data_IF_026333460107
#
_entry.id   IF_026333460107
#
_cell.length_a   1.000
_cell.length_b   1.000
_cell.length_c   1.000
_cell.angle_alpha   90.00
_cell.angle_beta   90.00
_cell.angle_gamma   90.00
#
_symmetry.space_group_name_H-M   'P 1'
#
loop_
_entity.id
_entity.type
_entity.pdbx_description
1 polymer ?
#
# COMPACT_ATOMS: atom_id res chain seq x y z
N UNK A 1 -0.94 24.19 8.32
CA UNK A 1 -1.21 25.70 8.37
C UNK A 1 -0.54 26.37 8.98
N UNK A 2 -0.14 26.35 10.63
CA UNK A 2 0.82 26.94 11.17
C UNK A 2 1.89 27.07 10.63
N UNK A 3 2.66 25.81 10.57
CA UNK A 3 4.06 25.93 9.93
C UNK A 3 4.76 26.91 8.70
N UNK A 4 3.65 26.89 7.86
CA UNK A 4 4.25 28.32 6.61
C UNK A 4 3.94 29.73 6.77
N UNK A 5 2.95 29.73 7.77
CA UNK A 5 2.46 30.99 8.06
C UNK A 5 4.00 31.38 9.07
N UNK A 6 4.69 30.67 10.08
CA UNK A 6 5.46 31.11 10.68
C UNK A 6 6.68 30.80 9.82
N UNK A 7 6.94 30.72 8.97
CA UNK A 7 7.76 30.40 7.59
C UNK A 7 7.83 31.88 7.37
N UNK A 8 6.59 32.51 7.31
CA UNK A 8 6.84 33.89 6.17
C UNK A 8 6.72 34.14 5.51
N UNK A 9 5.81 32.93 4.57
CA UNK A 9 5.18 32.63 3.44
C UNK A 9 3.72 33.34 3.58
N UNK A 10 3.50 34.32 2.66
CA UNK A 10 2.53 34.80 2.82
C UNK A 10 1.26 34.09 2.04
N UNK A 11 -0.37 34.37 2.69
CA UNK A 11 -1.10 33.32 2.57
C UNK A 11 -1.64 33.85 0.87
N UNK A 12 -0.64 34.40 -0.35
CA UNK A 12 -0.32 34.51 -1.82
C UNK A 12 0.08 33.42 -2.24
N UNK A 13 1.43 32.67 -1.55
CA UNK A 13 2.64 32.03 -2.21
C UNK A 13 1.79 29.95 -2.54
N UNK A 14 0.20 29.85 -2.06
CA UNK A 14 -0.06 28.41 -1.88
C UNK A 14 -1.60 28.41 -2.73
N UNK A 15 -1.69 28.15 -3.94
CA UNK A 15 -2.93 27.96 -4.42
C UNK A 15 -4.44 27.24 -3.14
N UNK A 16 -3.81 26.58 -2.30
CA UNK A 16 -4.60 26.29 -1.66
C UNK A 16 -5.00 27.33 -0.33
N UNK A 17 -4.66 28.76 0.45
CA UNK A 17 -4.80 29.74 0.70
C UNK A 17 -5.66 30.99 -0.37
N UNK A 18 -5.16 30.64 -1.75
CA UNK A 18 -6.35 31.40 -2.57
C UNK A 18 -7.54 30.81 -2.56
N UNK A 19 -7.65 29.37 -2.81
CA UNK A 19 -8.84 28.88 -2.65
C UNK A 19 -9.76 28.67 -1.37
N UNK A 20 -9.10 28.84 0.04
CA UNK A 20 -9.55 29.26 1.15
C UNK A 20 -10.29 30.47 1.22
N UNK A 21 -9.76 31.60 0.85
CA UNK A 21 -10.18 33.15 0.52
C UNK A 21 -11.33 33.18 -0.12
N UNK A 22 -11.16 32.41 -1.72
CA UNK A 22 -12.47 32.56 -2.20
C UNK A 22 -14.08 31.44 -1.63
N UNK A 23 -13.22 30.53 -1.20
CA UNK A 23 -13.92 29.50 -0.23
C UNK A 23 -15.16 30.24 1.19
N UNK A 24 -13.70 31.35 1.67
CA UNK A 24 -14.55 32.20 2.73
C UNK A 24 -15.35 33.74 1.66
N UNK A 25 -15.85 33.52 0.77
CA UNK A 25 -16.56 33.96 0.40
C UNK A 25 -15.54 35.48 -0.47
N UNK A 26 -14.82 35.42 -0.82
CA UNK A 26 -13.80 36.41 -1.40
C UNK A 26 -13.97 36.80 -3.04
N UNK A 27 -14.25 37.82 -3.88
CA UNK A 27 -14.40 37.73 -5.00
C UNK A 27 -13.60 37.76 -5.51
N UNK A 28 -13.43 36.72 -7.01
CA UNK A 28 -12.26 37.05 -7.85
C UNK A 28 -11.90 38.74 -8.17
N UNK A 29 -11.00 38.95 -7.91
CA UNK A 29 -10.89 40.39 -8.30
C UNK A 29 -9.16 40.78 -9.51
N UNK A 30 -8.97 41.79 -10.12
CA UNK A 30 -7.83 41.84 -10.77
C UNK A 30 -6.49 41.47 -9.52
N UNK A 31 -6.53 41.66 -8.74
CA UNK A 31 -5.64 41.70 -7.79
C UNK A 31 -5.40 40.16 -7.26
N UNK A 32 -6.84 39.71 -7.39
CA UNK A 32 -6.15 38.20 -6.51
C UNK A 32 -5.87 37.11 -8.29
N UNK A 33 -6.03 37.71 -9.17
CA UNK A 33 -5.44 37.06 -10.71
C UNK A 33 -3.59 37.69 -10.47
N UNK A 34 -3.18 38.84 -10.24
CA UNK A 34 -1.86 39.21 -10.17
C UNK A 34 -1.19 38.47 -8.79
N UNK A 35 -1.90 38.41 -7.79
CA UNK A 35 -1.53 37.19 -6.74
C UNK A 35 -0.97 36.27 -7.22
N UNK A 36 -1.91 35.30 -8.06
CA UNK A 36 -1.95 33.86 -8.45
C UNK A 36 -0.53 33.75 -9.64
N UNK A 37 -0.45 35.07 -10.13
CA UNK A 37 0.56 34.85 -11.88
C UNK A 37 1.69 34.97 -10.88
N UNK A 38 1.91 34.93 -9.67
CA UNK A 38 3.42 35.03 -8.98
C UNK A 38 3.71 33.55 -8.35
N UNK A 39 2.86 32.67 -8.28
CA UNK A 39 2.91 31.53 -8.30
C UNK A 39 2.47 30.76 -9.54
N UNK A 40 2.45 30.72 -10.47
CA UNK A 40 2.20 30.48 -11.77
C UNK A 40 3.27 30.52 -12.24
N UNK A 41 3.96 31.61 -12.57
CA UNK A 41 4.98 32.20 -12.92
C UNK A 41 5.43 32.12 -14.35
N UNK A 42 3.95 32.83 -14.25
CA UNK A 42 3.35 33.86 -15.50
C UNK A 42 3.04 35.59 -15.26
N UNK A 43 2.97 36.45 -16.02
CA UNK A 43 2.43 37.57 -15.80
C UNK A 43 1.36 38.18 -17.12
N UNK A 44 0.53 38.65 -16.60
CA UNK A 44 -0.29 39.29 -17.78
C UNK A 44 -0.33 40.93 -17.09
N UNK A 45 -0.73 41.38 -18.43
CA UNK A 45 -1.24 42.71 -18.32
C UNK A 45 -2.10 43.38 -17.50
N UNK A 46 -2.86 44.73 -17.06
CA UNK A 46 -4.12 45.18 -16.79
C UNK A 46 -5.44 44.97 -17.42
N UNK A 47 -5.49 44.67 -18.84
CA UNK A 47 -6.59 44.80 -19.91
C UNK A 47 -6.30 43.07 -19.77
N UNK A 48 -5.28 42.43 -19.97
CA UNK A 48 -5.86 40.86 -19.75
C UNK A 48 -5.94 40.51 -18.58
N UNK A 49 -5.71 40.65 -17.12
CA UNK A 49 -6.73 40.44 -16.50
C UNK A 49 -8.08 40.69 -16.36
N UNK A 50 -8.36 41.78 -16.45
CA UNK A 50 -9.62 42.54 -17.09
C UNK A 50 -10.25 41.29 -17.89
N UNK A 51 -10.01 40.92 -18.78
CA UNK A 51 -10.72 40.36 -19.89
C UNK A 51 -10.57 38.27 -19.18
N UNK A 52 -9.79 37.94 -17.97
CA UNK A 52 -10.34 36.89 -17.30
C UNK A 52 -11.00 36.61 -16.35
N UNK A 53 -11.19 37.92 -15.55
CA UNK A 53 -12.49 38.16 -14.56
C UNK A 53 -13.68 37.16 -14.54
N UNK A 54 -14.44 37.46 -15.87
CA UNK A 54 -15.69 36.81 -16.16
C UNK A 54 -15.65 35.33 -16.58
N UNK A 55 -14.57 34.84 -16.84
CA UNK A 55 -14.05 33.72 -17.23
C UNK A 55 -13.78 32.80 -16.12
N UNK A 56 -13.12 33.18 -14.87
CA UNK A 56 -13.06 32.71 -13.95
C UNK A 56 -13.90 32.47 -12.99
N UNK A 57 -14.96 33.56 -13.18
CA UNK A 57 -16.16 33.69 -11.87
C UNK A 57 -17.23 32.37 -12.63
N UNK A 58 -17.05 32.13 -14.14
CA UNK A 58 -17.73 31.04 -14.28
C UNK A 58 -17.32 30.51 -14.11
N UNK A 59 -15.64 29.82 -13.87
CA UNK A 59 -14.92 29.10 -13.79
C UNK A 59 -15.38 28.56 -11.86
N UNK A 60 -15.29 29.25 -11.01
CA UNK A 60 -15.41 29.14 -9.56
C UNK A 60 -17.32 28.43 -9.55
N UNK A 61 -17.93 29.04 -9.94
CA UNK A 61 -19.23 28.48 -10.14
C UNK A 61 -19.71 27.10 -10.63
N UNK A 62 -18.90 26.60 -11.71
CA UNK A 62 -18.24 25.39 -12.14
C UNK A 62 -17.72 24.61 -11.46
N UNK A 63 -16.75 24.85 -10.84
CA UNK A 63 -16.24 23.84 -9.53
C UNK A 63 -16.76 24.27 -8.00
N UNK A 64 -18.09 25.00 -7.93
CA UNK A 64 -18.74 24.62 -6.88
C UNK A 64 -19.80 23.31 -7.37
N UNK A 65 -20.35 23.78 -8.46
CA UNK A 65 -21.36 23.06 -8.50
C UNK A 65 -20.83 21.26 -8.73
N UNK A 66 -19.47 21.47 -9.42
CA UNK A 66 -18.83 19.87 -9.29
C UNK A 66 -18.72 19.48 -7.74
N UNK A 67 -18.27 20.37 -6.73
CA UNK A 67 -18.00 20.04 -5.20
C UNK A 67 -20.07 19.27 -4.47
N UNK A 68 -20.52 19.94 -5.31
CA UNK A 68 -21.76 19.25 -4.90
C UNK A 68 -22.24 17.56 -5.34
N UNK A 69 -21.38 17.79 -6.57
CA UNK A 69 -21.49 15.97 -6.92
C UNK A 69 -20.94 15.20 -6.32
N UNK A 70 -22.02 14.15 -5.25
CA UNK A 70 -21.70 13.36 -4.48
C UNK A 70 -20.26 12.08 -5.31
N UNK A 71 -19.08 12.06 -5.27
CA UNK A 71 -17.80 11.01 -5.70
C UNK A 71 -17.39 10.15 -4.83
N UNK A 72 -18.14 9.08 -4.85
CA UNK A 72 -17.54 8.00 -3.68
C UNK A 72 -15.95 7.66 -4.23
N UNK A 73 -14.85 7.50 -3.50
CA UNK A 73 -13.31 7.01 -3.57
C UNK A 73 -13.29 5.91 -4.62
N UNK A 74 -14.30 5.00 -4.41
CA UNK A 74 -13.91 3.72 -5.63
C UNK A 74 -14.86 4.23 -6.91
N UNK A 75 -15.09 5.17 -6.83
CA UNK A 75 -15.34 5.55 -8.99
C UNK A 75 -14.06 5.98 -9.46
N UNK A 76 -13.85 5.48 -10.26
CA UNK A 76 -12.55 5.64 -10.91
C UNK A 76 -12.57 6.79 -11.84
N UNK A 77 -11.84 7.31 -12.41
CA UNK A 77 -12.61 8.19 -13.41
C UNK A 77 -12.21 7.89 -15.15
N UNK A 78 -12.93 8.56 -15.92
CA UNK A 78 -13.28 7.92 -17.20
C UNK A 78 -11.83 7.59 -17.72
N UNK A 79 -10.39 8.78 -17.52
CA UNK A 79 -9.31 8.43 -18.06
C UNK A 79 -8.14 7.41 -17.56
N UNK A 80 -7.84 6.58 -17.69
CA UNK A 80 -7.06 5.68 -17.45
C UNK A 80 -5.75 6.55 -18.13
N UNK A 81 -4.54 5.64 -17.20
CA UNK A 81 -3.36 5.91 -17.70
C UNK A 81 -2.85 4.32 -17.92
N UNK A 82 -2.22 4.44 -19.06
CA UNK A 82 -1.88 3.06 -20.22
C UNK A 82 0.03 3.19 -19.79
N UNK A 83 0.38 2.30 -19.17
CA UNK A 83 2.23 2.70 -18.84
C UNK A 83 2.51 1.79 -19.99
N UNK A 84 1.64 1.04 -20.84
CA UNK A 84 2.42 0.43 -22.60
C UNK A 84 2.99 1.99 -23.58
N UNK A 85 4.44 1.91 -23.63
CA UNK A 85 4.75 2.78 -24.81
C UNK A 85 3.73 2.73 -25.85
N UNK A 86 3.58 3.60 -26.66
CA UNK A 86 3.21 3.67 -28.21
C UNK A 86 3.68 2.47 -29.11
N UNK A 87 2.81 1.73 -29.62
CA UNK A 87 3.15 0.52 -30.56
C UNK A 87 3.47 -0.59 -29.75
N UNK A 88 3.60 -0.81 -28.25
CA UNK A 88 3.86 -1.64 -27.80
C UNK A 88 2.51 -2.69 -27.42
N UNK A 89 2.48 -3.77 -27.46
CA UNK A 89 1.49 -4.77 -26.85
C UNK A 89 1.89 -5.98 -25.43
N UNK A 90 0.62 -5.69 -25.08
CA UNK A 90 1.51 -6.98 -24.09
C UNK A 90 1.11 -8.39 -24.51
N UNK A 91 1.89 -8.84 -24.31
CA UNK A 91 1.79 -10.50 -24.71
C UNK A 91 0.85 -11.07 -23.81
N UNK A 92 -0.10 -11.94 -24.29
CA UNK A 92 -1.27 -12.24 -23.74
C UNK A 92 -0.46 -14.22 -23.75
N UNK A 93 0.20 -14.20 -22.45
CA UNK A 93 0.51 -15.63 -22.34
C UNK A 93 -0.11 -16.53 -21.40
N UNK A 94 -0.28 -18.00 -21.98
CA UNK A 94 -0.98 -18.40 -20.97
C UNK A 94 -0.69 -18.40 -19.82
N UNK A 95 -1.31 -19.02 -18.85
CA UNK A 95 -0.36 -18.99 -17.24
C UNK A 95 -0.03 -19.89 -16.74
N UNK A 96 1.50 -20.51 -17.05
CA UNK A 96 2.64 -21.07 -16.20
C UNK A 96 2.74 -21.35 -14.74
N UNK A 97 2.52 -22.69 -14.18
CA UNK A 97 2.67 -22.87 -12.57
C UNK A 97 3.94 -22.03 -12.55
N UNK A 98 3.74 -21.64 -11.04
CA UNK A 98 5.01 -21.01 -10.73
C UNK A 98 6.58 -21.99 -10.45
N UNK A 99 7.26 -22.12 -10.68
CA UNK A 99 8.82 -22.38 -10.54
C UNK A 99 9.62 -21.92 -9.44
N UNK A 100 9.04 -23.01 -7.84
CA UNK A 100 10.06 -22.20 -6.77
C UNK A 100 10.92 -23.11 -6.69
N UNK A 101 11.82 -22.26 -5.63
CA UNK A 101 13.11 -22.39 -5.27
C UNK A 101 13.04 -24.17 -4.22
N UNK A 102 13.57 -24.95 -3.93
CA UNK A 102 13.64 -25.72 -2.95
C UNK A 102 13.78 -25.19 -1.76
N UNK A 103 13.07 -25.68 -1.00
CA UNK A 103 12.78 -24.94 0.55
C UNK A 103 13.99 -26.09 1.45
N UNK A 104 14.37 -25.56 2.22
CA UNK A 104 15.51 -26.48 3.13
C UNK A 104 14.95 -25.82 4.50
N UNK A 105 14.21 -26.61 5.05
CA UNK A 105 13.70 -26.50 6.33
C UNK A 105 15.22 -26.25 7.47
N UNK A 106 15.06 -25.29 8.31
CA UNK A 106 15.38 -25.20 9.83
C UNK A 106 15.10 -26.07 10.65
N UNK A 107 15.95 -26.60 11.40
CA UNK A 107 15.44 -27.19 12.69
C UNK A 107 14.24 -26.28 13.39
N UNK A 108 13.46 -27.11 13.56
CA UNK A 108 12.53 -26.25 14.97
C UNK A 108 13.14 -26.51 16.17
N UNK A 109 12.77 -25.68 17.15
CA UNK A 109 13.04 -25.66 18.49
C UNK A 109 11.52 -25.88 19.17
N UNK A 110 11.82 -25.56 20.47
CA UNK A 110 10.14 -25.81 21.46
C UNK A 110 10.13 -24.75 21.25
N UNK A 111 10.35 -23.57 20.93
CA UNK A 111 9.91 -22.28 21.00
C UNK A 111 8.60 -21.77 20.06
N UNK A 112 7.38 -21.79 19.72
CA UNK A 112 7.16 -21.09 18.69
C UNK A 112 7.50 -19.90 18.22
N UNK A 113 8.15 -18.29 18.94
CA UNK A 113 8.59 -17.49 18.49
C UNK A 113 9.71 -17.72 17.64
N UNK A 114 10.19 -18.86 17.80
CA UNK A 114 11.28 -18.20 16.21
C UNK A 114 10.69 -18.88 15.05
N UNK A 115 9.64 -19.14 14.87
CA UNK A 115 8.60 -19.01 13.64
C UNK A 115 8.71 -18.00 13.27
N UNK A 116 8.68 -16.93 14.15
CA UNK A 116 7.98 -15.44 13.70
C UNK A 116 8.70 -14.79 12.76
N UNK A 117 10.22 -15.02 12.24
CA UNK A 117 10.81 -14.58 11.26
C UNK A 117 10.91 -15.54 9.83
N UNK A 118 10.42 -16.82 9.91
CA UNK A 118 11.04 -17.72 9.28
C UNK A 118 10.51 -16.71 7.94
N UNK A 119 10.56 -16.98 6.08
CA UNK A 119 10.08 -17.00 5.65
C UNK A 119 8.84 -17.40 4.68
N UNK A 120 7.94 -16.99 3.92
CA UNK A 120 6.32 -17.67 3.47
C UNK A 120 7.24 -19.02 3.02
N UNK A 121 7.69 -18.96 2.58
CA UNK A 121 8.31 -20.28 2.08
C UNK A 121 8.45 -21.61 3.02
N UNK A 122 9.23 -21.50 3.84
CA UNK A 122 9.25 -22.19 5.45
C UNK A 122 7.95 -22.73 5.81
N UNK A 123 7.38 -21.34 5.72
CA UNK A 123 6.36 -21.69 6.85
C UNK A 123 5.09 -22.28 6.21
N UNK A 124 5.11 -22.29 5.23
CA UNK A 124 3.88 -22.91 3.73
C UNK A 124 4.86 -24.12 3.42
N UNK A 125 5.89 -24.59 3.77
CA UNK A 125 6.16 -25.92 3.54
C UNK A 125 6.19 -26.59 5.22
N UNK A 126 6.21 -26.01 6.52
CA UNK A 126 5.76 -26.63 7.43
C UNK A 126 4.30 -26.81 7.79
N UNK A 127 3.30 -26.24 7.18
CA UNK A 127 2.27 -26.09 6.94
C UNK A 127 1.69 -27.20 6.18
N UNK A 128 1.95 -27.63 5.26
CA UNK A 128 2.12 -28.44 4.02
C UNK A 128 2.62 -30.25 4.63
N UNK A 129 3.71 -30.11 5.47
CA UNK A 129 4.04 -31.28 6.09
C UNK A 129 3.34 -31.19 7.09
N UNK A 130 2.36 -30.18 7.71
CA UNK A 130 1.39 -30.80 9.32
C UNK A 130 2.61 -30.86 10.22
N UNK A 131 4.11 -29.60 10.01
CA UNK A 131 5.04 -29.57 11.58
C UNK A 131 4.66 -28.82 12.09
N UNK A 132 3.43 -27.83 11.46
CA UNK A 132 3.21 -26.61 12.63
C UNK A 132 1.59 -26.65 12.20
N UNK A 133 0.62 -26.23 12.88
CA UNK A 133 -0.58 -25.79 12.14
C UNK A 133 -1.08 -24.02 11.61
N UNK A 134 -2.23 -23.80 11.40
CA UNK A 134 -2.36 -22.09 10.87
C UNK A 134 -2.83 -22.13 12.31
N UNK A 135 -3.40 -22.37 13.28
CA UNK A 135 -3.81 -22.28 14.58
C UNK A 135 -2.86 -21.40 15.27
N UNK A 136 -1.76 -22.44 15.55
CA UNK A 136 -0.26 -22.06 16.10
C UNK A 136 0.14 -20.69 15.74
N UNK A 137 0.33 -20.50 14.66
CA UNK A 137 1.09 -19.78 13.42
C UNK A 137 -0.21 -18.43 14.00
N UNK A 138 -1.21 -18.62 14.08
CA UNK A 138 -2.36 -17.37 14.40
C UNK A 138 -2.00 -16.83 15.67
N UNK A 139 -2.05 -18.19 16.66
CA UNK A 139 -1.96 -17.44 18.04
C UNK A 139 -0.42 -17.12 18.26
N UNK A 140 0.34 -17.11 17.31
CA UNK A 140 1.90 -16.69 17.94
C UNK A 140 2.10 -15.27 17.37
N UNK A 141 1.55 -14.95 16.04
CA UNK A 141 1.52 -13.73 15.21
C UNK A 141 0.59 -12.66 16.47
N UNK A 142 -0.96 -13.02 16.71
CA UNK A 142 -1.51 -12.17 17.40
C UNK A 142 -0.89 -12.04 18.72
N UNK A 143 -0.10 -12.88 19.60
CA UNK A 143 0.15 -12.79 20.49
C UNK A 143 1.32 -11.54 20.23
N UNK A 144 2.35 -11.86 19.63
CA UNK A 144 3.33 -11.18 19.07
C UNK A 144 2.54 -10.16 18.97
N UNK A 145 1.55 -9.52 17.87
CA UNK A 145 1.27 -7.86 17.96
C UNK A 145 0.50 -7.52 18.86
N UNK A 146 0.13 -8.08 20.15
CA UNK A 146 -0.56 -7.51 21.12
C UNK A 146 0.69 -7.00 21.89
N UNK A 147 1.81 -7.96 22.19
CA UNK A 147 2.72 -7.71 23.05
C UNK A 147 3.94 -6.32 22.08
N UNK A 148 3.74 -6.12 21.00
CA UNK A 148 4.72 -4.87 20.35
C UNK A 148 3.99 -4.17 20.12
N UNK A 149 2.64 -3.80 19.43
CA UNK A 149 2.27 -2.85 18.95
C UNK A 149 2.12 -1.65 20.17
N UNK A 150 1.66 -1.93 21.25
CA UNK A 150 2.24 -0.55 22.53
C UNK A 150 3.58 -0.17 21.93
N UNK A 151 4.67 0.04 21.69
CA UNK A 151 5.64 0.45 21.36
C UNK A 151 5.68 0.50 19.90
N UNK A 152 5.79 0.20 18.72
CA UNK A 152 5.40 0.12 17.47
C UNK A 152 4.20 0.62 16.68
N UNK A 153 3.34 0.39 17.53
CA UNK A 153 1.98 1.39 16.91
C UNK A 153 1.96 1.17 15.45
N UNK A 154 1.76 0.06 15.21
CA UNK A 154 1.91 -0.42 13.78
C UNK A 154 0.34 -1.39 13.59
N UNK A 155 -0.44 -0.88 14.46
CA UNK A 155 -2.09 -1.99 14.30
C UNK A 155 -3.14 -0.82 14.80
N UNK A 156 -4.15 -0.67 13.35
CA UNK A 156 -4.95 -0.13 13.73
C UNK A 156 -6.25 -1.40 14.19
N UNK A 157 -6.64 -2.29 13.74
CA UNK A 157 -7.65 -3.16 14.21
C UNK A 157 -6.91 -4.45 14.38
N UNK A 158 -6.84 -5.25 15.43
CA UNK A 158 -6.64 -6.69 15.37
C UNK A 158 -8.11 -7.78 14.82
N UNK A 159 -8.09 -8.21 13.91
CA UNK A 159 -9.24 -9.49 13.22
C UNK A 159 -8.87 -10.52 14.05
N UNK A 160 -9.22 -10.83 15.31
CA UNK A 160 -8.72 -12.05 15.88
C UNK A 160 -10.21 -13.37 15.50
N UNK A 161 -11.22 -12.54 15.65
CA UNK A 161 -12.56 -13.65 15.08
C UNK A 161 -12.52 -14.73 13.78
N UNK A 162 -12.39 -13.46 12.89
CA UNK A 162 -11.96 -13.99 11.40
C UNK A 162 -10.41 -14.37 11.43
N UNK A 163 -9.55 -14.30 11.60
CA UNK A 163 -7.90 -14.99 11.53
C UNK A 163 -8.32 -16.60 12.35
N UNK A 164 -9.05 -16.98 13.60
CA UNK A 164 -9.12 -17.78 14.24
C UNK A 164 -10.16 -18.73 12.96
N UNK A 165 -11.24 -18.01 12.72
CA UNK A 165 -11.95 -18.64 11.68
C UNK A 165 -11.25 -19.35 11.09
N UNK A 166 -10.63 -18.50 10.40
CA UNK A 166 -10.19 -18.97 8.92
C UNK A 166 -8.54 -20.08 9.28
N UNK A 167 -8.32 -19.84 10.55
CA UNK A 167 -6.71 -21.00 10.70
C UNK A 167 -7.46 -22.01 11.02
N UNK A 168 -8.23 -22.18 11.95
CA UNK A 168 -9.20 -23.43 11.90
C UNK A 168 -9.95 -24.04 10.94
N UNK A 169 -10.18 -23.37 9.93
CA UNK A 169 -10.81 -23.83 8.47
C UNK A 169 -9.71 -24.20 7.81
N UNK A 170 -8.12 -23.19 8.02
CA UNK A 170 -7.30 -23.75 7.24
C UNK A 170 -6.28 -25.35 7.44
N UNK A 171 -6.60 -25.11 8.48
CA UNK A 171 -5.69 -26.42 9.32
C UNK A 171 -7.01 -28.07 8.91
N UNK A 172 -8.20 -27.42 9.24
CA UNK A 172 -9.50 -28.52 8.13
C UNK A 172 -9.23 -29.12 7.13
N UNK A 173 -8.82 -28.16 6.16
CA UNK A 173 -8.54 -28.55 4.68
C UNK A 173 -6.93 -29.36 4.51
N UNK A 174 -6.42 -28.75 5.12
CA UNK A 174 -4.86 -29.39 4.73
C UNK A 174 -5.47 -30.25 5.71
N UNK A 175 -5.71 -30.83 6.76
CA UNK A 175 -6.07 -32.34 7.52
C UNK A 175 -6.35 -33.34 6.31
N UNK A 176 -7.50 -33.20 5.75
CA UNK A 176 -8.22 -33.17 4.67
C UNK A 176 -7.66 -34.05 3.20
N UNK A 177 -6.38 -32.69 3.21
CA UNK A 177 -5.50 -33.21 1.68
C UNK A 177 -5.42 -32.14 1.42
N UNK A 178 -6.72 -30.85 1.69
CA UNK A 178 -6.51 -29.72 0.43
C UNK A 178 -6.05 -28.74 0.88
N UNK A 179 -4.60 -28.96 0.03
CA UNK A 179 -3.74 -27.59 0.18
C UNK A 179 -4.09 -26.58 -0.96
N UNK A 180 -4.44 -25.48 -0.74
CA UNK A 180 -4.58 -24.58 -1.83
C UNK A 180 -3.22 -23.89 -2.23
N UNK A 181 -2.40 -23.84 -1.98
CA UNK A 181 -1.20 -23.79 -2.29
C UNK A 181 -0.14 -22.74 -1.32
N UNK A 182 0.69 -22.24 -1.70
CA UNK A 182 2.17 -21.82 -0.46
C UNK A 182 1.47 -20.63 0.77
N UNK A 183 0.74 -19.92 0.09
CA UNK A 183 -0.27 -19.07 1.39
C UNK A 183 -1.16 -19.78 1.94
N UNK A 184 -1.65 -20.67 2.15
CA UNK A 184 -2.48 -21.35 2.45
C UNK A 184 -2.26 -21.67 4.26
N UNK A 185 -2.78 -20.99 5.02
CA UNK A 185 -3.06 -21.19 6.75
C UNK A 185 -1.87 -20.09 7.14
N UNK A 186 -1.17 -19.55 5.85
CA UNK A 186 -0.49 -18.23 6.75
C UNK A 186 -0.68 -16.61 6.99
N UNK A 187 -0.33 -16.32 8.40
CA UNK A 187 -1.14 -15.33 9.04
C UNK A 187 -0.57 -13.79 8.21
N UNK A 188 -1.86 -12.70 7.80
CA UNK A 188 -0.82 -11.53 6.82
C UNK A 188 -1.81 -10.72 7.91
N UNK A 189 -1.26 -9.30 7.50
CA UNK A 189 -1.64 -7.93 7.69
C UNK A 189 -2.04 -7.22 6.45
N UNK A 190 -3.18 -6.36 6.75
CA UNK A 190 -3.72 -5.84 5.43
C UNK A 190 -3.04 -3.86 5.80
N UNK A 191 -3.01 -3.33 4.73
CA UNK A 191 -2.59 -1.57 5.31
C UNK A 191 -4.12 -1.35 4.59
N UNK A 192 -4.47 -0.54 6.21
CA UNK A 192 -5.74 0.52 6.48
C UNK A 192 -6.41 0.94 5.36
N UNK A 193 -5.84 1.37 4.47
CA UNK A 193 -6.82 1.58 3.04
C UNK A 193 -7.20 0.62 2.41
N UNK A 194 -7.22 -0.64 2.44
CA UNK A 194 -7.97 -2.05 1.97
C UNK A 194 -9.01 -2.37 2.78
N UNK A 195 -10.23 -2.12 1.90
CA UNK A 195 -11.36 -2.47 2.96
C UNK A 195 -11.56 -3.99 3.13
N UNK A 196 -11.97 -4.30 4.52
CA UNK A 196 -12.44 -5.58 5.17
C UNK A 196 -13.49 -5.29 5.33
N UNK A 197 -14.78 -6.73 4.91
CA UNK A 197 -15.91 -6.19 5.54
C UNK A 197 -16.39 -6.77 6.86
N UNK A 198 -16.71 -5.60 7.70
CA UNK A 198 -17.23 -6.13 9.31
C UNK A 198 -15.94 -5.35 9.84
N UNK A 199 -15.28 -4.85 9.85
CA UNK A 199 -14.23 -4.12 9.93
C UNK A 199 -14.15 -2.42 10.28
N UNK A 200 -13.41 -1.54 10.60
CA UNK A 200 -13.00 -0.02 10.32
C UNK A 200 -11.91 -0.21 9.33
N UNK A 201 -11.80 0.95 8.42
CA UNK A 201 -10.94 0.75 7.19
C UNK A 201 -10.93 2.09 7.28
N UNK A 202 -9.88 3.14 8.28
CA UNK A 202 -9.89 4.42 8.35
C UNK A 202 -9.08 5.63 7.64
N UNK A 203 -8.02 4.67 6.45
CA UNK A 203 -7.81 5.62 5.67
C UNK A 203 -6.69 6.61 6.84
N UNK A 204 -6.00 5.74 8.38
CA UNK A 204 -4.74 6.63 8.77
C UNK A 204 -5.35 8.00 9.44
N UNK A 205 -6.86 8.50 9.19
CA UNK A 205 -7.39 9.78 9.13
C UNK A 205 -8.08 9.61 10.28
N UNK A 206 -8.21 11.20 10.63
CA UNK A 206 -9.33 11.28 11.76
C UNK A 206 -10.72 11.35 12.05
N UNK A 207 -11.38 12.21 10.54
CA UNK A 207 -12.48 11.96 10.36
C UNK A 207 -12.79 10.83 9.72
N UNK A 208 -11.76 9.68 9.54
CA UNK A 208 -12.61 8.42 8.94
C UNK A 208 -11.95 7.26 10.03
N UNK A 209 -11.87 8.04 11.24
CA UNK A 209 -11.46 6.75 12.45
C UNK A 209 -12.67 5.65 12.91
N UNK A 210 -14.12 6.10 12.27
CA UNK A 210 -14.97 5.32 12.57
C UNK A 210 -15.59 4.79 11.27
N UNK A 211 -15.15 4.44 10.26
CA UNK A 211 -15.71 4.46 8.96
C UNK A 211 -15.30 2.85 8.62
N UNK A 212 -16.16 2.17 8.31
CA UNK A 212 -16.48 1.07 8.10
C UNK A 212 -17.15 0.70 6.19
N UNK A 213 -16.87 0.10 5.81
CA UNK A 213 -16.66 -0.18 4.34
C UNK A 213 -17.23 -1.96 4.25
N UNK A 214 -18.32 -1.56 3.89
CA UNK A 214 -18.83 -2.98 4.01
C UNK A 214 -18.84 -3.87 2.61
N UNK A 215 -17.57 -3.72 2.35
CA UNK A 215 -16.78 -4.51 1.26
C UNK A 215 -15.57 -4.92 1.31
N UNK A 216 -15.18 -6.58 1.37
CA UNK A 216 -13.75 -6.74 0.57
C UNK A 216 -13.24 -6.16 -0.49
N UNK A 217 -12.30 -5.84 -0.31
CA UNK A 217 -10.94 -5.23 -1.55
C UNK A 217 -10.81 -6.70 -2.04
N UNK A 218 -10.83 -6.84 -3.46
CA UNK A 218 -10.31 -7.64 -4.41
C UNK A 218 -8.48 -8.32 -3.77
N UNK A 219 -7.97 -7.95 -3.32
CA UNK A 219 -6.87 -8.29 -2.86
C UNK A 219 -7.02 -9.16 -1.53
N UNK A 220 -7.62 -8.26 -1.03
CA UNK A 220 -8.29 -9.45 0.54
C UNK A 220 -9.24 -10.67 -0.23
N UNK A 221 -10.51 -10.71 -1.35
CA UNK A 221 -10.83 -11.49 -1.52
C UNK A 221 -10.32 -13.12 -2.12
N UNK A 222 -8.95 -12.38 -2.77
CA UNK A 222 -8.08 -13.29 -3.54
C UNK A 222 -7.02 -13.72 -2.28
N UNK A 223 -6.78 -13.24 -1.50
CA UNK A 223 -5.94 -13.97 -0.30
C UNK A 223 -6.58 -14.90 0.89
N UNK A 224 -7.94 -14.62 0.97
CA UNK A 224 -9.06 -15.23 1.44
C UNK A 224 -9.14 -16.65 0.90
N UNK A 225 -9.25 -16.46 -0.93
CA UNK A 225 -9.59 -17.61 -1.75
C UNK A 225 -8.46 -18.50 -1.66
N UNK A 226 -6.99 -17.98 -1.32
CA UNK A 226 -5.18 -18.50 -1.44
C UNK A 226 -5.63 -19.56 -0.18
N UNK A 227 -6.52 -19.04 1.12
CA UNK A 227 -6.49 -19.76 2.54
C UNK A 227 -5.39 -18.79 3.23
N UNK A 228 -5.08 -17.50 2.95
CA UNK A 228 -4.32 -16.87 4.07
C UNK A 228 -5.45 -16.45 4.97
N UNK A 229 -4.66 -16.70 6.20
CA UNK A 229 -5.33 -15.78 7.63
C UNK A 229 -5.37 -13.86 7.74
N UNK A 230 -5.91 -13.33 7.95
CA UNK A 230 -5.91 -12.19 7.97
C UNK A 230 -5.91 -11.66 9.45
N UNK A 231 -4.89 -11.33 10.36
CA UNK A 231 -4.80 -10.82 11.73
C UNK A 231 -4.90 -9.53 11.90
N UNK A 232 -4.20 -8.89 11.22
CA UNK A 232 -4.72 -7.50 11.43
C UNK A 232 -4.98 -6.61 10.29
N UNK A 233 -5.23 -5.26 10.60
CA UNK A 233 -5.40 -4.05 9.55
C UNK A 233 -4.10 -3.22 10.29
N UNK A 234 -3.26 -3.32 9.44
CA UNK A 234 -1.77 -2.42 9.73
C UNK A 234 -1.96 -1.11 9.10
N UNK A 235 -1.19 -0.13 10.14
CA UNK A 235 -1.33 1.31 10.06
C UNK A 235 -1.04 1.81 8.93
N UNK A 236 -1.13 3.12 8.56
CA UNK A 236 -0.57 3.66 7.40
C UNK A 236 -0.60 5.19 7.64
N UNK A 237 0.67 6.06 7.28
CA UNK A 237 0.07 7.25 7.37
C UNK A 237 -1.26 8.35 6.52
N UNK A 238 -1.14 9.06 7.52
CA UNK A 238 -2.51 9.52 6.85
C UNK A 238 -3.54 10.03 5.42
N UNK A 239 -4.01 9.25 5.21
CA UNK A 239 -4.73 9.50 3.80
C UNK A 239 -3.57 8.91 2.88
N UNK A 240 -2.92 7.76 3.14
CA UNK A 240 -1.42 7.58 2.59
C UNK A 240 -0.31 8.34 2.28
N UNK A 241 -0.14 9.09 3.10
CA UNK A 241 1.39 10.32 3.64
C UNK A 241 1.92 9.74 4.30
N UNK A 242 3.49 9.51 4.63
CA UNK A 242 4.29 9.36 5.71
C UNK A 242 4.05 7.94 6.78
N UNK A 243 4.12 8.49 8.20
CA UNK A 243 3.94 7.25 9.07
C UNK A 243 3.33 7.63 9.90
N UNK A 244 2.69 8.93 9.99
CA UNK A 244 1.97 9.52 10.99
C UNK A 244 0.88 9.49 10.84
N UNK A 245 -0.37 8.91 11.46
CA UNK A 245 -1.67 8.21 11.84
C UNK A 245 -2.79 9.01 12.82
N UNK A 246 -3.61 9.28 12.95
CA UNK A 246 -4.48 9.87 13.88
C UNK A 246 -4.23 9.39 15.08
N UNK A 247 -3.54 8.37 15.53
CA UNK A 247 -3.23 7.94 16.98
C UNK A 247 -2.07 7.81 17.49
N UNK A 248 -1.17 8.47 16.28
CA UNK A 248 0.62 8.14 16.59
C UNK A 248 1.22 7.74 15.61
N UNK A 249 2.84 8.18 15.75
CA UNK A 249 4.10 7.57 14.53
C UNK A 249 3.70 6.08 14.49
N UNK A 250 4.15 5.23 13.37
CA UNK A 250 4.08 3.86 13.38
C UNK A 250 5.83 3.69 13.39
N UNK A 251 6.59 3.23 14.22
CA UNK A 251 7.65 2.89 14.93
C UNK A 251 8.35 2.11 13.82
N UNK A 252 9.92 2.71 13.85
CA UNK A 252 10.92 1.40 13.10
C UNK A 252 11.49 0.33 14.11
N UNK A 253 11.30 -0.93 13.83
CA UNK A 253 11.13 -1.63 15.16
C UNK A 253 12.72 -2.23 15.66
N UNK A 254 13.72 -1.13 14.46
CA UNK A 254 15.30 -1.49 15.07
C UNK A 254 15.85 -0.34 16.11
N UNK A 255 15.03 0.88 15.45
CA UNK A 255 14.96 2.20 16.58
C UNK A 255 13.84 2.76 16.94
N UNK A 256 13.58 2.24 17.76
CA UNK A 256 11.87 3.07 17.97
C UNK A 256 11.39 4.64 18.21
N UNK A 257 12.88 5.04 18.53
CA UNK A 257 12.93 6.97 18.30
C UNK A 257 12.73 6.97 17.16
N UNK A 258 12.42 6.39 15.96
CA UNK A 258 12.10 6.76 14.74
C UNK A 258 11.33 6.55 14.30
N UNK A 259 10.93 6.98 13.05
CA UNK A 259 9.40 6.80 11.98
C UNK A 259 9.69 5.16 11.24
N UNK A 260 8.99 4.47 10.91
CA UNK A 260 9.22 3.31 9.83
C UNK A 260 9.52 3.95 8.47
N UNK A 261 9.10 5.78 8.45
CA UNK A 261 8.70 5.97 7.06
C UNK A 261 7.44 4.93 6.39
N UNK A 262 6.61 5.54 5.46
CA UNK A 262 5.45 5.35 5.02
C UNK A 262 5.22 5.32 3.63
N UNK A 263 4.03 5.21 2.97
CA UNK A 263 2.91 5.25 3.62
C UNK A 263 2.94 3.26 4.25
N UNK A 264 3.05 3.29 3.70
CA UNK A 264 2.92 1.75 4.32
C UNK A 264 3.97 1.24 5.31
N UNK A 265 3.55 2.55 6.36
CA UNK A 265 4.09 2.10 8.02
C UNK A 265 3.97 0.89 8.65
N UNK A 266 2.31 0.12 9.13
CA UNK A 266 2.35 -0.69 9.69
C UNK A 266 3.12 -1.99 8.91
N UNK A 267 2.60 -2.08 7.76
CA UNK A 267 3.03 -3.20 6.71
C UNK A 267 4.28 -3.73 6.95
N UNK A 268 5.26 -2.46 6.92
CA UNK A 268 6.89 -2.54 7.10
C UNK A 268 7.26 -2.92 8.09
N UNK A 269 6.46 -2.03 9.40
CA UNK A 269 7.07 -2.12 10.94
C UNK A 269 6.83 -4.03 11.04
N UNK A 270 5.58 -4.23 10.86
CA UNK A 270 4.72 -5.35 11.60
C UNK A 270 5.59 -6.83 10.78
N UNK A 271 5.77 -6.57 9.66
CA UNK A 271 6.71 -7.62 8.70
C UNK A 271 8.34 -7.98 9.45
N UNK A 272 8.66 -6.45 9.55
CA UNK A 272 10.10 -6.31 10.30
C UNK A 272 10.41 -6.61 11.22
N UNK A 273 9.44 -6.53 12.27
CA UNK A 273 9.16 -7.06 13.90
C UNK A 273 8.94 -8.44 13.66
N UNK A 274 8.57 -9.54 12.78
CA UNK A 274 8.19 -10.89 13.38
C UNK A 274 6.80 -11.03 13.54
N UNK A 275 5.96 -9.62 12.89
CA UNK A 275 4.48 -9.87 13.81
C UNK A 275 3.29 -10.48 12.85
N UNK A 276 3.46 -10.82 11.52
CA UNK A 276 2.74 -11.23 10.67
C UNK A 276 3.92 -12.41 9.33
N UNK A 277 2.98 -12.70 8.84
CA UNK A 277 4.17 -13.89 7.89
C UNK A 277 4.44 -13.12 6.47
N UNK A 278 3.49 -12.32 6.34
CA UNK A 278 3.41 -10.93 5.06
C UNK A 278 2.71 -10.00 5.09
N UNK A 279 2.71 -8.76 4.43
CA UNK A 279 2.20 -7.80 4.87
C UNK A 279 1.28 -7.28 3.17
N UNK A 280 0.34 -6.61 2.83
CA UNK A 280 0.21 -6.21 1.82
C UNK A 280 0.05 -4.69 1.99
N UNK A 281 0.86 -3.84 1.27
CA UNK A 281 0.87 -2.60 1.22
C UNK A 281 0.58 -1.81 0.23
N UNK A 282 0.51 -0.35 -0.23
CA UNK A 282 0.56 0.43 -1.36
C UNK A 282 1.23 1.21 -1.68
N UNK A 283 2.08 1.87 -2.98
CA UNK A 283 1.99 3.00 -3.33
C UNK A 283 2.26 3.63 -4.65
N UNK A 284 2.12 4.77 -3.92
CA UNK A 284 1.84 5.65 -5.15
C UNK A 284 3.21 6.33 -5.50
N UNK A 285 4.01 7.33 -4.86
CA UNK A 285 5.55 7.30 -5.01
C UNK A 285 5.90 6.57 -3.54
N UNK A 286 7.12 5.43 -3.81
CA UNK A 286 7.75 5.25 -2.63
C UNK A 286 7.16 4.60 -1.17
N UNK A 287 5.82 4.59 -1.72
CA UNK A 287 5.37 4.35 -0.11
C UNK A 287 5.07 2.45 0.34
N UNK A 288 5.87 1.58 -0.70
CA UNK A 288 6.09 0.31 -0.35
C UNK A 288 7.91 0.33 0.04
N UNK A 289 8.72 1.07 -0.97
CA UNK A 289 10.09 1.19 -1.31
C UNK A 289 10.60 1.83 -0.13
N UNK A 290 10.56 2.77 0.38
CA UNK A 290 10.85 3.66 1.75
C UNK A 290 10.22 2.68 2.62
N UNK A 291 9.26 2.72 3.15
CA UNK A 291 9.61 1.99 4.38
C UNK A 291 9.63 0.55 4.60
N UNK A 292 10.21 0.05 3.25
CA UNK A 292 10.98 -1.67 3.19
C UNK A 292 12.05 -1.13 3.45
N UNK A 293 12.72 0.18 2.89
CA UNK A 293 14.18 -0.09 3.11
C UNK A 293 14.75 0.43 4.85
N UNK A 294 13.88 1.52 4.93
CA UNK A 294 13.83 2.03 6.52
C UNK A 294 13.67 0.44 7.33
N UNK A 295 12.73 -0.48 7.52
CA UNK A 295 12.55 -1.43 8.39
C UNK A 295 13.31 -2.66 8.13
N UNK A 296 13.99 -2.29 7.04
CA UNK A 296 14.73 -3.57 6.74
C UNK A 296 13.93 -4.92 5.98
N UNK A 297 13.26 -4.92 5.42
CA UNK A 297 12.38 -5.85 4.47
C UNK A 297 12.20 -5.94 2.95
N UNK A 298 11.83 -6.86 2.19
CA UNK A 298 11.40 -6.63 0.84
C UNK A 298 10.30 -5.96 0.43
N UNK A 299 10.17 -5.27 0.13
CA UNK A 299 9.32 -4.24 -0.81
C UNK A 299 9.10 -4.84 -2.21
N UNK A 300 7.88 -5.33 -2.78
CA UNK A 300 7.42 -5.51 -4.41
C UNK A 300 6.78 -4.54 -4.30
N UNK A 301 7.25 -3.04 -5.34
CA UNK A 301 6.29 -2.58 -6.51
C UNK A 301 6.08 -3.21 -7.75
N UNK A 302 4.70 -3.48 -7.68
CA UNK A 302 4.37 -3.99 -9.23
C UNK A 302 4.55 -2.82 -10.15
N UNK A 303 4.47 -3.13 -11.30
CA UNK A 303 4.18 -2.22 -12.51
C UNK A 303 2.19 -1.70 -12.22
N UNK A 304 2.41 -0.86 -12.76
CA UNK A 304 0.77 0.21 -12.66
C UNK A 304 0.03 -0.87 -13.15
N UNK A 305 -1.09 -1.41 -12.92
CA UNK A 305 -1.85 -2.51 -13.39
C UNK A 305 -1.58 -3.57 -13.92
N UNK A 306 -1.22 -4.04 -12.90
CA UNK A 306 -0.65 -5.64 -12.84
C UNK A 306 -1.54 -5.72 -10.92
N UNK A 307 -2.12 -5.16 -10.35
CA UNK A 307 -2.98 -5.27 -8.98
C UNK A 307 -4.09 -4.94 -9.22
N UNK A 308 -5.27 -5.59 -9.15
CA UNK A 308 -6.57 -4.35 -9.08
C UNK A 308 -6.61 -4.08 -7.42
N UNK A 309 -7.13 -2.37 -7.58
CA UNK A 309 -7.28 -1.64 -6.92
C UNK A 309 -8.40 -1.21 -6.03
N UNK A 310 -9.49 -2.30 -6.85
CA UNK A 310 -11.23 -2.16 -6.35
C UNK A 310 -11.53 -2.95 -4.94
N UNK A 311 -11.94 -1.61 -3.62
CA UNK A 311 -12.15 -1.63 -2.92
C UNK A 311 -10.95 -1.17 -1.42
N UNK A 312 -10.01 -0.76 -2.68
CA UNK A 312 -8.33 0.27 -1.76
C UNK A 312 -8.66 1.59 -2.40
N UNK A 313 -8.71 2.65 -1.12
CA UNK A 313 -8.82 4.17 -1.07
C UNK A 313 -7.23 4.33 -2.17
N UNK A 314 -7.70 5.14 -3.19
CA UNK A 314 -6.79 5.78 -3.73
C UNK A 314 -6.67 6.96 -3.57
N UNK A 315 -4.99 7.15 -3.30
CA UNK A 315 -4.30 8.75 -3.12
C UNK A 315 -4.51 9.41 -4.86
N UNK A 316 -3.71 8.23 -6.02
CA UNK A 316 -3.55 8.93 -7.10
C UNK A 316 -4.01 7.80 -8.04
N UNK A 317 -5.32 7.76 -8.72
CA UNK A 317 -5.58 6.82 -9.54
C UNK A 317 -4.90 6.63 -10.87
N UNK A 318 -4.11 6.97 -10.98
CA UNK A 318 -2.71 6.95 -12.54
C UNK A 318 -1.60 6.64 -11.72
N UNK A 319 -1.34 6.50 -10.42
CA UNK A 319 0.14 5.76 -10.32
C UNK A 319 0.01 5.25 -9.10
N UNK A 320 -1.26 4.89 -8.08
CA UNK A 320 -1.85 3.84 -7.37
C UNK A 320 -1.08 2.50 -7.75
N UNK A 321 -0.11 1.49 -6.95
CA UNK A 321 0.05 -0.01 -7.06
C UNK A 321 -0.23 -0.31 -5.23
N UNK A 322 -0.54 -1.88 -5.55
CA UNK A 322 -1.03 -2.95 -4.28
C UNK A 322 0.14 -3.64 -4.41
N UNK A 323 1.15 -3.93 -3.79
CA UNK A 323 2.11 -5.00 -3.71
C UNK A 323 2.24 -5.30 -1.97
N UNK A 324 3.23 -6.69 -2.15
CA UNK A 324 3.76 -7.17 -0.90
C UNK A 324 4.84 -7.01 -0.61
N UNK A 325 4.89 -7.08 0.90
CA UNK A 325 5.83 -6.32 2.22
C UNK A 325 6.30 -7.84 2.86
N UNK A 326 7.26 -8.47 2.47
CA UNK A 326 7.51 -9.68 2.59
C UNK A 326 8.81 -10.00 3.57
N UNK A 327 9.55 -10.90 4.12
CA UNK A 327 11.14 -11.00 4.46
C UNK A 327 11.99 -11.60 3.14
N UNK A 328 11.54 -12.45 2.41
CA UNK A 328 12.22 -13.00 1.05
C UNK A 328 11.39 -12.03 -0.04
N UNK A 329 12.14 -12.31 -1.19
CA UNK A 329 12.09 -12.33 -2.64
C UNK A 329 10.57 -13.10 -3.01
N UNK A 330 11.24 -14.11 -3.23
CA UNK A 330 10.43 -15.11 -3.54
C UNK A 330 9.20 -15.35 -2.80
N UNK A 331 8.74 -15.01 -1.52
CA UNK A 331 7.56 -14.44 -0.80
C UNK A 331 6.66 -13.36 -1.84
N UNK A 332 7.91 -12.08 -2.12
CA UNK A 332 7.01 -11.54 -2.54
C UNK A 332 6.43 -12.01 -3.86
N UNK A 333 7.17 -12.99 -4.73
CA UNK A 333 6.64 -13.15 -6.58
C UNK A 333 5.58 -14.47 -6.00
N UNK A 334 5.91 -14.75 -4.75
CA UNK A 334 4.66 -16.03 -4.42
C UNK A 334 2.92 -15.37 -4.06
N UNK A 335 3.11 -13.93 -2.75
CA UNK A 335 2.17 -13.04 -2.46
C UNK A 335 1.86 -12.41 -4.09
N UNK A 336 2.57 -11.91 -5.08
CA UNK A 336 2.05 -11.13 -6.03
C UNK A 336 1.06 -12.17 -7.04
N UNK A 337 1.57 -13.51 -7.11
CA UNK A 337 1.16 -14.57 -7.64
C UNK A 337 -0.39 -14.50 -7.54
N UNK A 338 -0.84 -14.66 -6.04
CA UNK A 338 -1.72 -14.55 -6.06
C UNK A 338 -3.00 -13.30 -6.17
N UNK A 339 -2.37 -12.50 -5.57
CA UNK A 339 -2.89 -10.91 -6.15
C UNK A 339 -3.15 -10.09 -7.44
N UNK A 340 -2.43 -10.42 -8.37
CA UNK A 340 -2.11 -10.05 -10.10
C UNK A 340 -3.59 -10.70 -11.07
N UNK A 341 -3.68 -9.27 -11.73
CA UNK A 341 -4.30 -9.92 -13.11
C UNK A 341 -5.83 -9.41 -12.39
N UNK A 342 -6.93 -9.10 -13.50
CA UNK A 342 -8.07 -8.51 -13.99
C UNK A 342 -8.76 -8.74 -13.32
N UNK A 343 -10.16 -7.68 -12.02
CA UNK A 343 -10.77 -8.42 -11.18
C UNK A 343 -12.35 -8.03 -12.50
N UNK A 344 -12.11 -7.23 -13.49
CA UNK A 344 -13.44 -7.08 -14.51
C UNK A 344 -13.93 -5.42 -13.48
N UNK A 345 -13.43 -5.16 -12.73
CA UNK A 345 -13.73 -3.53 -11.57
C UNK A 345 -12.89 -2.48 -11.82
N UNK A 346 -11.23 -2.83 -11.95
CA UNK A 346 -10.71 -1.93 -12.16
C UNK A 346 -10.08 -1.84 -13.52
N UNK A 347 -10.34 -0.73 -14.15
CA UNK A 347 -9.79 -0.85 -15.73
C UNK A 347 -8.66 -0.41 -15.93
N UNK A 348 -7.81 -0.30 -15.16
CA UNK A 348 -6.00 -0.13 -15.50
C UNK A 348 -5.49 -1.49 -15.23
N UNK A 349 -6.01 -2.45 -14.80
CA UNK A 349 -5.85 -3.70 -14.86
C UNK A 349 -5.77 -4.83 -16.19
N UNK A 350 -3.97 -4.63 -16.97
CA UNK A 350 -3.82 -5.47 -18.00
C UNK A 350 -3.61 -6.76 -17.34
N UNK A 351 -4.07 -7.65 -18.40
CA UNK A 351 -4.48 -8.96 -18.87
C UNK A 351 -3.11 -9.71 -18.59
N UNK A 352 -1.79 -9.40 -18.42
CA UNK A 352 -0.66 -9.79 -18.29
C UNK A 352 -0.13 -11.17 -17.74
N UNK A 353 0.35 -12.06 -18.06
CA UNK A 353 0.48 -13.26 -17.24
C UNK A 353 1.75 -13.26 -16.01
N UNK A 354 1.85 -13.51 -15.13
CA UNK A 354 2.82 -13.51 -14.36
C UNK A 354 3.58 -15.19 -14.22
N UNK A 355 4.91 -14.74 -14.45
CA UNK A 355 5.51 -16.45 -14.48
C UNK A 355 7.04 -16.06 -13.47
N UNK A 356 7.40 -16.60 -12.52
CA UNK A 356 8.12 -16.77 -11.62
C UNK A 356 8.97 -18.04 -12.03
N UNK A 357 10.11 -17.71 -12.16
CA UNK A 357 10.96 -19.63 -11.98
C UNK A 357 12.51 -19.11 -11.01
N UNK A 358 12.01 -19.36 -10.07
CA UNK A 358 13.64 -19.54 -9.36
C UNK A 358 14.79 -19.94 -9.88
N UNK A 359 14.73 -20.83 -11.16
CA UNK A 359 16.01 -21.25 -11.89
C UNK A 359 16.53 -20.52 -12.85
N UNK A 360 16.36 -19.46 -12.91
CA UNK A 360 16.36 -18.78 -13.95
C UNK A 360 18.37 -18.43 -13.75
N UNK A 361 19.17 -18.27 -14.18
CA UNK A 361 20.47 -18.02 -14.02
C UNK A 361 20.63 -16.86 -14.50
N UNK A 362 21.24 -15.92 -13.77
CA UNK A 362 21.79 -14.64 -13.54
C UNK A 362 22.84 -14.15 -14.39
N UNK A 363 23.66 -15.51 -15.02
CA UNK A 363 25.09 -15.29 -15.78
C UNK A 363 24.01 -15.10 -17.09
N UNK A 364 22.78 -15.18 -17.27
CA UNK A 364 22.39 -15.21 -18.68
C UNK A 364 21.63 -13.63 -18.77
N UNK A 365 21.65 -13.03 -17.79
CA UNK A 365 21.30 -11.29 -17.97
C UNK A 365 22.14 -10.76 -18.25
N UNK A 366 21.53 -9.56 -19.09
CA UNK A 366 21.94 -8.38 -19.38
C UNK A 366 21.83 -7.47 -18.29
N UNK A 367 22.55 -6.96 -17.02
CA UNK A 367 22.15 -6.31 -16.27
C UNK A 367 22.80 -4.84 -16.38
N UNK A 368 21.98 -3.85 -16.34
CA UNK A 368 22.56 -2.86 -16.16
C UNK A 368 22.36 -1.98 -15.22
N UNK A 369 22.89 -0.31 -15.10
CA UNK A 369 22.81 0.13 -13.64
C UNK A 369 23.35 1.70 -14.14
N UNK A 370 22.57 2.83 -13.85
CA UNK A 370 22.51 4.06 -13.83
C UNK A 370 23.63 4.36 -12.88
N UNK A 371 25.14 4.55 -13.79
CA UNK A 371 25.97 5.21 -12.72
C UNK A 371 25.62 6.60 -12.69
N UNK A 372 25.31 7.30 -12.91
CA UNK A 372 25.07 8.55 -12.22
C UNK A 372 24.92 8.82 -11.12
N UNK A 373 23.50 8.03 -10.77
CA UNK A 373 22.74 7.74 -9.37
C UNK A 373 23.22 7.26 -8.19
N UNK A 374 24.23 6.08 -8.44
CA UNK A 374 25.61 5.48 -7.85
C UNK A 374 26.58 6.33 -7.71
N UNK A 375 26.64 7.32 -8.32
CA UNK A 375 27.73 8.63 -8.13
C UNK A 375 27.49 9.86 -7.37
N UNK A 376 26.56 10.00 -7.21
CA UNK A 376 25.83 10.57 -6.21
C UNK A 376 26.37 11.14 -4.81
N UNK A 377 26.77 12.01 -4.59
CA UNK A 377 27.04 12.03 -2.80
C UNK A 377 25.98 11.28 -1.57
N UNK A 378 25.68 10.49 -0.88
CA UNK A 378 25.16 10.37 0.06
C UNK A 378 24.60 11.29 0.89
N UNK A 379 23.22 11.72 1.07
CA UNK A 379 22.76 12.92 1.49
C UNK A 379 22.19 12.84 2.88
N UNK A 380 22.12 11.25 3.24
CA UNK A 380 21.62 11.09 4.87
C UNK A 380 22.65 9.52 5.10
N UNK A 381 23.40 9.66 5.91
CA UNK A 381 24.06 9.02 6.49
C UNK A 381 23.56 7.61 6.73
N UNK A 382 22.40 7.18 6.50
CA UNK A 382 21.59 6.39 6.84
C UNK A 382 21.27 5.40 5.47
N UNK A 383 22.04 5.95 4.57
CA UNK A 383 21.41 5.66 3.11
C UNK A 383 22.21 4.48 2.27
#
# INVERSE_FOLDING_TARGET
MGYFAGAGLSSTLFPGVLWAKLAAGADITVETIASAEEVAGVTFDAAERELMLDGLKQQEQRIEALHKVSLPNSVSPAIVFDPLPPGKKVLVEKPRPMVRSRVHLRPLTNDPEDLAFFPVTELSELLRRRRVTSLELTQMYLARLKRYDPVLRCVITLTEDRAFEQAHAADAEIRRGKYRGPLHGIPWGAKDLLSVRGYKTTWGAAPYKDQVIDTDATVVQRLDAAGAVLVAKLTLGELAQGDIWFAATTKNPWKVDQGSSGSSAGPASATAAGLVGFAIGSETLGSISSPSTRCGTTGLRPTFGRVPRTGAMALSWTMDKLGPICRSVEDCAIVLDAIHGPDGKDNSVIPAAYHWNAHVSPRKLRVGYVKAAFDLPLTDPND
#
